data_IF_232934764008
#
_entry.id   IF_232934764008
#
_cell.length_a   1.000
_cell.length_b   1.000
_cell.length_c   1.000
_cell.angle_alpha   90.00
_cell.angle_beta   90.00
_cell.angle_gamma   90.00
#
_symmetry.space_group_name_H-M   'P 1'
#
loop_
_entity.id
_entity.type
_entity.pdbx_description
1 polymer ?
#
# COMPACT_ATOMS: atom_id res chain seq x y z
N UNK A 1 -10.36 13.02 12.69
CA UNK A 1 -10.94 11.86 13.92
C UNK A 1 -11.38 10.55 12.78
N UNK A 2 -10.30 9.96 12.67
CA UNK A 2 -11.25 8.18 11.70
C UNK A 2 -12.31 8.01 11.97
N UNK A 3 -13.15 8.06 11.05
CA UNK A 3 -14.56 7.92 11.13
C UNK A 3 -14.61 6.82 10.19
N UNK A 4 -14.57 4.77 11.25
CA UNK A 4 -15.36 4.16 10.99
C UNK A 4 -16.50 3.61 10.73
N UNK A 5 -17.14 2.54 9.83
CA UNK A 5 -18.62 2.82 9.23
C UNK A 5 -18.88 2.08 10.03
N UNK A 6 -20.41 1.73 9.85
CA UNK A 6 -21.04 0.70 10.82
C UNK A 6 -21.21 -0.37 9.95
N UNK A 7 -20.99 -1.38 10.84
CA UNK A 7 -20.80 -2.83 10.17
C UNK A 7 -22.33 -2.77 9.39
N UNK A 8 -23.65 -2.33 9.69
CA UNK A 8 -24.69 -2.42 8.44
C UNK A 8 -24.25 -1.60 7.17
N UNK A 9 -23.52 -0.46 7.21
CA UNK A 9 -23.22 0.49 6.23
C UNK A 9 -21.90 -0.48 5.34
N UNK A 10 -21.30 -1.53 5.81
CA UNK A 10 -20.38 -2.26 4.85
C UNK A 10 -21.07 -2.78 3.82
N UNK A 11 -20.31 -2.60 2.55
CA UNK A 11 -20.28 -3.26 1.19
C UNK A 11 -18.97 -4.17 0.87
N UNK A 12 -19.23 -4.81 -0.22
CA UNK A 12 -18.21 -5.99 -0.58
C UNK A 12 -17.00 -4.87 -0.84
N UNK A 13 -16.98 -3.82 -1.15
CA UNK A 13 -15.37 -2.71 -1.79
C UNK A 13 -15.36 -2.12 -0.08
N UNK A 14 -15.67 -2.81 1.13
CA UNK A 14 -14.96 -2.49 2.07
C UNK A 14 -14.05 -3.42 3.07
N UNK A 15 -12.40 -3.30 3.24
CA UNK A 15 -11.50 -4.11 3.34
C UNK A 15 -12.20 -5.42 4.37
N UNK A 16 -12.86 -4.97 5.00
CA UNK A 16 -13.15 -6.36 6.35
C UNK A 16 -14.10 -7.28 5.27
N UNK A 17 -15.27 -6.69 4.45
CA UNK A 17 -16.08 -7.80 4.04
C UNK A 17 -15.29 -8.41 2.63
N UNK A 18 -14.89 -7.70 2.08
CA UNK A 18 -13.94 -7.81 0.92
C UNK A 18 -12.83 -9.43 1.27
N UNK A 19 -12.23 -9.22 2.38
CA UNK A 19 -11.31 -9.85 2.75
C UNK A 19 -12.22 -11.30 3.71
N UNK A 20 -13.47 -11.39 4.02
CA UNK A 20 -14.08 -11.65 4.77
C UNK A 20 -15.08 -12.71 3.51
N UNK A 21 -15.26 -11.96 2.31
CA UNK A 21 -16.23 -12.77 1.60
C UNK A 21 -15.21 -13.67 0.84
N UNK A 22 -13.92 -13.29 0.46
CA UNK A 22 -13.13 -14.12 -0.65
C UNK A 22 -12.94 -15.22 0.32
N UNK A 23 -12.16 -15.19 1.71
CA UNK A 23 -11.98 -15.91 2.79
C UNK A 23 -12.59 -17.39 2.99
N UNK A 24 -14.38 -17.17 3.29
CA UNK A 24 -15.39 -17.93 3.56
C UNK A 24 -15.87 -18.66 2.49
N UNK A 25 -15.59 -17.87 1.08
CA UNK A 25 -16.33 -18.81 -0.14
C UNK A 25 -15.38 -18.94 -1.23
N UNK A 26 -14.38 -20.25 -1.10
CA UNK A 26 -13.74 -20.38 -2.44
C UNK A 26 -13.71 -20.41 -3.44
N UNK A 27 -15.11 -21.15 -3.57
CA UNK A 27 -15.93 -20.71 -5.32
C UNK A 27 -15.92 -19.27 -5.39
N UNK A 28 -15.98 -18.56 -4.49
CA UNK A 28 -16.35 -17.06 -5.50
C UNK A 28 -15.28 -16.78 -5.79
N UNK A 29 -14.11 -16.87 -4.78
CA UNK A 29 -12.31 -16.15 -5.05
C UNK A 29 -11.57 -16.87 -6.57
N UNK A 30 -12.43 -18.15 -6.36
CA UNK A 30 -11.85 -18.92 -7.82
C UNK A 30 -12.70 -18.22 -9.02
N UNK A 31 -13.58 -17.84 -8.88
CA UNK A 31 -14.48 -17.02 -10.00
C UNK A 31 -13.91 -15.81 -10.11
N UNK A 32 -13.91 -15.12 -9.00
CA UNK A 32 -13.46 -13.69 -9.48
C UNK A 32 -12.28 -13.42 -9.91
N UNK A 33 -10.89 -14.18 -9.68
CA UNK A 33 -9.65 -14.70 -10.31
C UNK A 33 -9.96 -14.98 -11.62
N UNK A 34 -10.37 -16.19 -11.89
CA UNK A 34 -10.73 -16.38 -13.33
C UNK A 34 -11.49 -15.60 -14.13
N UNK A 35 -12.25 -14.42 -13.76
CA UNK A 35 -12.96 -13.31 -13.97
C UNK A 35 -12.00 -12.63 -14.41
N UNK A 36 -11.32 -12.00 -14.08
CA UNK A 36 -10.42 -10.73 -13.79
C UNK A 36 -9.27 -11.17 -14.24
N UNK A 37 -8.58 -12.45 -14.80
CA UNK A 37 -7.57 -12.93 -15.34
C UNK A 37 -7.52 -13.19 -16.53
N UNK A 38 -8.82 -13.57 -16.75
CA UNK A 38 -9.00 -14.63 -18.05
C UNK A 38 -8.25 -15.91 -18.39
N UNK A 39 -8.16 -16.20 -17.44
CA UNK A 39 -7.55 -17.92 -16.94
C UNK A 39 -8.29 -18.54 -16.41
N UNK A 40 -7.54 -20.07 -17.04
CA UNK A 40 -8.56 -21.03 -15.90
C UNK A 40 -7.74 -21.31 -14.39
N UNK A 41 -8.22 -21.76 -13.58
CA UNK A 41 -7.78 -22.31 -12.29
C UNK A 41 -8.53 -23.69 -12.03
N UNK A 42 -7.42 -24.74 -11.90
CA UNK A 42 -7.92 -25.78 -11.54
C UNK A 42 -8.45 -26.16 -10.21
N UNK A 43 -7.21 -25.48 -9.03
CA UNK A 43 -7.60 -25.51 -8.02
C UNK A 43 -6.80 -25.02 -7.26
N UNK A 44 -7.78 -23.64 -6.08
CA UNK A 44 -7.15 -22.76 -5.50
C UNK A 44 -6.84 -23.67 -4.18
N UNK A 45 -6.19 -23.44 -2.86
CA UNK A 45 -5.65 -23.51 -1.67
C UNK A 45 -6.72 -22.47 -1.06
N UNK A 46 -6.87 -22.47 0.09
CA UNK A 46 -7.71 -22.01 1.23
C UNK A 46 -7.36 -20.37 1.16
N UNK A 47 -7.75 -19.65 0.91
CA UNK A 47 -7.16 -18.09 0.71
C UNK A 47 -6.74 -17.72 1.88
N UNK A 48 -6.08 -17.30 2.23
CA UNK A 48 -5.24 -16.67 3.63
C UNK A 48 -5.32 -15.15 3.63
N UNK A 49 -6.00 -14.52 4.67
CA UNK A 49 -6.02 -12.95 4.63
C UNK A 49 -5.56 -12.68 5.56
N UNK A 50 -5.14 -11.32 5.36
CA UNK A 50 -3.94 -10.69 6.06
C UNK A 50 -2.86 -11.66 6.04
N UNK A 51 -2.07 -12.45 5.21
CA UNK A 51 -1.05 -13.00 5.16
C UNK A 51 0.35 -11.84 5.35
N UNK A 52 0.78 -12.16 6.59
CA UNK A 52 2.02 -11.32 6.89
C UNK A 52 3.45 -11.96 6.51
N UNK A 53 4.23 -11.67 5.49
CA UNK A 53 5.24 -11.82 4.91
C UNK A 53 6.53 -10.72 5.52
N UNK A 54 7.52 -11.03 6.39
CA UNK A 54 8.48 -10.29 7.04
C UNK A 54 9.78 -11.22 7.10
N UNK A 55 10.70 -11.08 6.01
CA UNK A 55 11.97 -12.05 6.02
C UNK A 55 12.70 -11.83 6.87
N UNK A 56 12.91 -10.60 7.72
CA UNK A 56 13.91 -10.33 8.92
C UNK A 56 12.99 -9.74 9.86
N UNK A 57 13.30 -9.47 11.34
CA UNK A 57 12.76 -9.20 11.94
C UNK A 57 12.60 -7.36 12.41
N UNK A 58 13.59 -6.95 11.51
CA UNK A 58 14.03 -5.40 11.04
C UNK A 58 13.57 -4.59 10.14
N UNK A 59 13.31 -5.71 9.09
CA UNK A 59 12.46 -5.18 7.49
C UNK A 59 10.79 -4.86 7.46
N UNK A 60 10.90 -4.09 6.57
CA UNK A 60 9.15 -4.01 6.42
C UNK A 60 8.51 -5.29 6.09
N UNK A 61 7.78 -5.47 6.63
CA UNK A 61 7.00 -6.69 6.18
C UNK A 61 5.88 -5.91 5.24
N UNK A 62 5.20 -7.48 4.75
CA UNK A 62 3.57 -6.92 3.65
C UNK A 62 2.75 -7.59 4.65
N UNK A 63 1.62 -6.97 4.51
CA UNK A 63 0.34 -7.91 4.70
C UNK A 63 -0.59 -7.76 3.61
N UNK A 64 -0.69 -8.90 2.87
CA UNK A 64 -1.64 -8.86 1.67
C UNK A 64 -2.70 -9.15 2.37
N UNK A 65 -4.06 -8.57 1.59
CA UNK A 65 -5.43 -8.51 1.60
C UNK A 65 -5.68 -9.95 1.70
N UNK A 66 -5.82 -10.61 0.65
CA UNK A 66 -6.27 -12.21 0.26
C UNK A 66 -4.79 -12.50 -0.53
N UNK A 67 -4.33 -13.75 -0.52
CA UNK A 67 -2.96 -14.44 -0.58
C UNK A 67 -3.74 -15.72 -1.22
N UNK A 68 -3.76 -16.57 -2.12
CA UNK A 68 -4.47 -17.31 -2.83
C UNK A 68 -3.42 -18.11 -3.98
N UNK A 69 -2.91 -19.77 -3.48
CA UNK A 69 -1.94 -20.73 -4.52
C UNK A 69 -3.11 -21.60 -5.24
N UNK A 70 -2.72 -21.64 -6.60
CA UNK A 70 -2.94 -22.89 -7.31
C UNK A 70 -1.74 -23.49 -7.67
N UNK A 71 -1.24 -24.58 -8.22
CA UNK A 71 -0.62 -25.88 -8.15
C UNK A 71 0.90 -25.19 -8.29
N UNK A 72 0.98 -24.17 -9.76
CA UNK A 72 2.31 -23.33 -10.31
C UNK A 72 2.01 -22.10 -10.24
N UNK A 73 0.61 -21.17 -9.49
CA UNK A 73 0.55 -19.99 -9.90
C UNK A 73 0.19 -19.27 -8.03
N UNK A 74 0.38 -18.13 -8.01
CA UNK A 74 0.23 -17.28 -6.53
C UNK A 74 -0.15 -15.99 -6.95
N UNK A 75 -1.83 -15.71 -6.32
CA UNK A 75 -2.62 -14.65 -6.48
C UNK A 75 -1.93 -13.65 -4.95
N UNK A 76 -1.78 -12.38 -5.10
CA UNK A 76 -2.27 -11.47 -4.12
C UNK A 76 -3.12 -10.24 -4.53
N UNK A 77 -4.52 -10.11 -3.88
CA UNK A 77 -5.44 -9.38 -4.46
C UNK A 77 -5.74 -8.36 -3.28
N UNK A 78 -5.44 -7.20 -4.04
CA UNK A 78 -5.64 -6.21 -2.99
C UNK A 78 -6.54 -5.08 -3.36
N UNK A 79 -7.83 -4.26 -2.43
CA UNK A 79 -8.36 -3.90 -2.52
C UNK A 79 -8.04 -2.19 -2.12
N UNK A 80 -8.13 -1.66 -3.08
CA UNK A 80 -7.68 0.10 -2.73
C UNK A 80 -8.48 1.27 -2.59
N UNK A 81 -8.95 1.56 -1.76
CA UNK A 81 -10.34 2.51 -1.54
C UNK A 81 -9.63 4.06 -1.63
N UNK A 82 -8.57 4.18 -1.09
CA UNK A 82 -8.18 5.44 -1.27
C UNK A 82 -6.70 5.75 -2.37
N UNK A 83 -6.58 6.93 -2.94
CA UNK A 83 -5.40 7.43 -3.83
C UNK A 83 -4.30 7.19 -3.23
N UNK A 84 -3.36 6.46 -3.54
CA UNK A 84 -1.77 5.82 -3.46
C UNK A 84 -1.07 5.87 -4.19
N UNK A 85 -0.23 7.13 -4.09
CA UNK A 85 0.68 7.37 -5.58
C UNK A 85 2.05 6.53 -5.26
N UNK A 86 2.17 5.50 -4.06
CA UNK A 86 3.04 4.79 -4.13
C UNK A 86 2.66 2.88 -4.50
N UNK A 87 1.20 2.82 -5.32
CA UNK A 87 0.70 1.46 -6.24
C UNK A 87 2.16 1.02 -6.95
N UNK A 88 2.84 1.87 -7.86
CA UNK A 88 3.80 1.05 -8.07
C UNK A 88 4.96 0.90 -7.15
N UNK A 89 5.34 0.87 -6.57
CA UNK A 89 6.38 1.22 -5.53
C UNK A 89 5.91 -0.02 -4.88
N UNK A 90 4.85 -0.22 -4.43
CA UNK A 90 3.91 -1.53 -3.64
C UNK A 90 3.81 -2.57 -4.54
N UNK A 91 3.38 -2.52 -5.65
CA UNK A 91 3.63 -3.87 -6.30
C UNK A 91 5.07 -4.55 -6.67
N UNK A 92 6.08 -3.68 -7.28
CA UNK A 92 7.32 -4.36 -6.60
C UNK A 92 7.52 -4.99 -5.37
N UNK A 93 7.55 -4.69 -4.61
CA UNK A 93 7.75 -4.82 -3.08
C UNK A 93 6.74 -6.04 -2.66
N UNK A 94 5.61 -6.14 -2.91
CA UNK A 94 4.60 -6.93 -2.86
C UNK A 94 5.34 -8.18 -3.79
N UNK A 95 5.72 -8.28 -4.94
CA UNK A 95 6.67 -9.22 -5.66
C UNK A 95 7.58 -9.84 -5.48
N UNK A 96 8.50 -8.92 -4.40
CA UNK A 96 9.48 -9.84 -3.90
C UNK A 96 9.62 -10.37 -2.62
N UNK A 97 8.71 -10.14 -2.09
CA UNK A 97 8.06 -10.67 -0.78
C UNK A 97 7.61 -11.81 -1.02
N UNK A 98 6.56 -11.94 -2.40
CA UNK A 98 5.81 -13.40 -2.83
C UNK A 98 7.04 -14.09 -3.13
N UNK A 99 7.71 -13.91 -4.23
CA UNK A 99 9.35 -14.41 -4.46
C UNK A 99 9.94 -15.05 -3.56
N UNK A 100 10.21 -14.38 -2.08
CA UNK A 100 10.95 -14.93 -1.06
C UNK A 100 10.33 -15.67 0.00
N UNK A 101 8.51 -15.56 -0.05
CA UNK A 101 8.12 -16.80 0.62
C UNK A 101 8.15 -17.76 -0.29
N UNK A 102 7.96 -17.83 -1.60
CA UNK A 102 7.81 -18.99 -2.17
C UNK A 102 9.13 -19.88 -2.54
N UNK A 103 10.19 -19.35 -2.89
CA UNK A 103 11.54 -20.06 -2.76
C UNK A 103 12.25 -20.16 -1.85
N UNK A 104 12.46 -21.48 -1.45
CA UNK A 104 12.90 -21.46 -0.41
C UNK A 104 14.56 -21.91 -0.72
N UNK A 105 15.86 -22.45 0.39
CA UNK A 105 17.51 -22.16 0.84
C UNK A 105 17.19 -23.82 -0.22
N UNK A 106 17.76 -23.88 -1.28
CA UNK A 106 18.45 -24.83 -2.33
C UNK A 106 16.98 -25.30 -3.29
N UNK A 107 16.41 -24.65 -3.57
CA UNK A 107 15.27 -24.99 -4.59
C UNK A 107 15.81 -24.32 -5.79
N UNK A 108 15.39 -24.44 -7.12
CA UNK A 108 15.92 -23.98 -8.37
C UNK A 108 15.24 -23.13 -9.48
N UNK A 109 15.43 -21.53 -9.47
CA UNK A 109 14.77 -20.56 -9.73
C UNK A 109 13.58 -20.83 -10.88
N UNK A 110 13.75 -22.43 -11.26
CA UNK A 110 12.60 -22.38 -12.60
C UNK A 110 11.95 -23.01 -11.50
N UNK A 111 11.53 -22.82 -10.15
CA UNK A 111 10.44 -23.66 -8.95
C UNK A 111 10.02 -22.37 -8.66
N UNK A 112 9.93 -21.11 -8.87
CA UNK A 112 9.18 -19.95 -8.76
C UNK A 112 8.26 -20.31 -10.04
N UNK A 113 6.65 -19.87 -9.03
CA UNK A 113 5.61 -19.88 -9.25
C UNK A 113 5.27 -18.61 -10.35
N UNK A 114 4.41 -18.68 -11.59
CA UNK A 114 3.66 -17.69 -11.81
C UNK A 114 3.07 -16.87 -10.35
N UNK A 115 3.59 -15.36 -10.59
CA UNK A 115 2.64 -14.85 -9.50
C UNK A 115 1.66 -13.35 -10.41
N UNK A 116 0.91 -13.46 -9.67
CA UNK A 116 -0.15 -12.46 -10.34
C UNK A 116 -0.35 -11.29 -8.52
N UNK A 117 0.13 -9.80 -8.62
CA UNK A 117 0.11 -8.95 -8.00
C UNK A 117 -1.21 -8.13 -8.49
N UNK A 118 -2.51 -8.11 -8.03
CA UNK A 118 -3.45 -7.56 -8.55
C UNK A 118 -4.33 -6.71 -7.52
N UNK A 119 -4.33 -5.65 -7.76
CA UNK A 119 -5.02 -4.03 -7.09
C UNK A 119 -6.45 -3.99 -7.44
N UNK A 120 -7.24 -4.01 -7.17
CA UNK A 120 -8.50 -3.68 -7.31
C UNK A 120 -8.62 -1.82 -6.72
N UNK A 121 -9.04 -1.09 -7.34
CA UNK A 121 -8.85 0.04 -7.12
C UNK A 121 -10.28 0.91 -7.15
N UNK A 122 -10.29 2.21 -6.61
CA UNK A 122 -11.95 2.72 -6.40
C UNK A 122 -11.56 4.23 -7.19
N UNK A 123 -10.43 4.34 -7.69
CA UNK A 123 -9.85 5.47 -8.55
C UNK A 123 -9.16 5.34 -9.65
N UNK A 124 -8.33 6.44 -10.32
CA UNK A 124 -7.59 5.45 -11.40
C UNK A 124 -5.95 6.13 -10.69
N UNK A 125 -5.19 5.27 -10.78
CA UNK A 125 -3.77 5.07 -10.24
C UNK A 125 -2.86 5.98 -11.29
N UNK A 126 -2.70 5.95 -12.68
CA UNK A 126 -2.36 6.25 -13.26
C UNK A 126 -3.02 7.76 -14.44
N UNK A 127 -3.75 8.06 -13.89
CA UNK A 127 -4.66 8.80 -14.67
C UNK A 127 -4.95 8.88 -16.01
N UNK A 128 -5.08 8.18 -16.84
CA UNK A 128 -4.80 7.61 -18.27
C UNK A 128 -6.39 7.35 -18.53
N UNK A 129 -7.25 7.03 -17.68
CA UNK A 129 -8.89 6.28 -18.18
C UNK A 129 -9.17 4.79 -18.20
N UNK A 130 -8.16 4.38 -18.20
CA UNK A 130 -8.06 2.74 -18.70
C UNK A 130 -8.73 1.82 -17.58
N UNK A 131 -9.81 0.65 -17.99
CA UNK A 131 -10.00 0.11 -16.73
C UNK A 131 -9.51 -0.72 -16.41
N UNK A 132 -8.40 -1.30 -17.32
CA UNK A 132 -7.05 -2.17 -16.76
C UNK A 132 -5.89 -1.61 -17.40
N UNK A 133 -4.57 -1.87 -16.33
CA UNK A 133 -3.43 -1.78 -16.32
C UNK A 133 -2.17 -3.05 -16.35
N UNK A 134 -1.68 -3.93 -17.21
CA UNK A 134 -1.05 -4.96 -17.25
C UNK A 134 0.44 -4.38 -17.47
N UNK A 135 0.75 -4.85 -16.52
CA UNK A 135 2.63 -4.87 -16.24
C UNK A 135 3.30 -5.87 -16.24
N UNK A 136 4.28 -6.19 -17.46
CA UNK A 136 5.26 -7.28 -17.67
C UNK A 136 6.30 -6.74 -18.01
N UNK A 137 7.74 -7.30 -17.43
CA UNK A 137 9.01 -6.52 -18.06
C UNK A 137 9.17 -7.02 -19.30
N UNK A 138 9.54 -5.61 -20.61
CA UNK A 138 9.93 -5.83 -21.89
C UNK A 138 11.32 -5.66 -22.12
N UNK A 139 12.05 -5.75 -23.00
CA UNK A 139 13.23 -5.25 -23.48
C UNK A 139 13.06 -3.74 -24.02
N UNK A 140 13.57 -2.99 -23.82
CA UNK A 140 13.07 -1.51 -24.35
C UNK A 140 13.91 -1.56 -25.81
N UNK A 141 15.07 -2.75 -26.44
CA UNK A 141 15.65 -2.56 -27.41
C UNK A 141 14.37 -3.12 -28.36
N UNK A 142 13.92 -4.26 -27.73
CA UNK A 142 13.06 -4.90 -28.80
C UNK A 142 11.75 -4.93 -28.04
N UNK A 143 10.38 -4.34 -27.77
CA UNK A 143 9.47 -4.09 -27.29
C UNK A 143 8.16 -5.02 -27.09
N UNK A 144 8.35 -6.32 -28.43
CA UNK A 144 7.59 -7.31 -28.54
C UNK A 144 8.36 -7.96 -27.62
N UNK A 145 9.87 -8.58 -27.26
CA UNK A 145 10.31 -9.14 -26.38
C UNK A 145 10.31 -9.05 -25.05
N UNK A 146 9.20 -10.23 -24.49
CA UNK A 146 8.55 -9.67 -23.26
C UNK A 146 9.81 -11.09 -22.26
N UNK A 147 10.19 -10.17 -21.05
CA UNK A 147 11.29 -11.35 -20.10
C UNK A 147 10.93 -12.82 -19.86
N UNK A 148 9.40 -13.18 -19.71
CA UNK A 148 8.68 -14.09 -19.24
C UNK A 148 9.52 -14.59 -17.82
N UNK A 149 9.65 -13.74 -16.96
CA UNK A 149 10.19 -13.99 -15.84
C UNK A 149 8.62 -14.49 -14.70
N UNK A 150 7.64 -14.57 -15.55
CA UNK A 150 6.48 -15.24 -14.51
C UNK A 150 6.02 -14.03 -13.43
N UNK A 151 6.39 -12.58 -13.69
CA UNK A 151 5.60 -12.08 -12.96
C UNK A 151 4.74 -10.20 -13.32
N UNK A 152 3.14 -11.06 -12.69
CA UNK A 152 2.41 -10.42 -13.58
C UNK A 152 2.11 -8.95 -12.55
N UNK A 153 1.59 -7.90 -13.03
CA UNK A 153 0.57 -7.20 -12.23
C UNK A 153 -0.42 -6.57 -13.07
N UNK A 154 -1.56 -6.76 -12.01
CA UNK A 154 -2.64 -6.41 -12.68
C UNK A 154 -3.13 -4.92 -11.73
N UNK A 155 -3.45 -4.14 -12.33
CA UNK A 155 -4.86 -3.05 -11.47
C UNK A 155 -5.87 -2.71 -12.23
N UNK A 156 -6.82 -2.83 -11.73
CA UNK A 156 -8.13 -2.63 -12.12
C UNK A 156 -8.37 -1.28 -11.73
N UNK A 157 -8.95 -0.28 -12.74
CA UNK A 157 -9.38 1.07 -12.21
C UNK A 157 -11.03 0.80 -12.55
N UNK A 158 -11.97 0.80 -11.36
CA UNK A 158 -13.42 1.09 -10.96
C UNK A 158 -14.15 1.72 -11.42
N UNK A 159 -13.45 3.34 -11.48
CA UNK A 159 -14.19 4.30 -11.92
C UNK A 159 -14.32 3.96 -13.51
N UNK A 160 -13.45 3.30 -14.23
CA UNK A 160 -13.41 3.52 -16.02
C UNK A 160 -14.18 2.12 -16.19
N UNK A 161 -14.88 1.39 -15.88
CA UNK A 161 -16.08 0.45 -16.10
C UNK A 161 -16.92 0.42 -17.26
N UNK A 162 -17.24 1.50 -17.36
CA UNK A 162 -18.03 2.25 -18.83
C UNK A 162 -17.21 1.27 -20.07
N UNK A 163 -16.44 1.77 -19.68
CA UNK A 163 -14.93 2.01 -21.23
C UNK A 163 -14.92 0.14 -21.09
N UNK A 164 -14.60 -0.48 -20.28
CA UNK A 164 -14.20 -1.99 -20.47
C UNK A 164 -15.22 -2.54 -21.17
N UNK A 165 -14.62 -3.46 -22.12
CA UNK A 165 -15.19 -4.18 -23.39
C UNK A 165 -15.96 -5.71 -22.87
N UNK A 166 -15.05 -6.42 -21.85
CA UNK A 166 -15.23 -7.50 -21.19
C UNK A 166 -16.45 -7.27 -20.20
N UNK A 167 -17.41 -7.73 -20.12
CA UNK A 167 -18.84 -7.31 -20.11
C UNK A 167 -18.95 -8.04 -18.39
N UNK A 168 -17.87 -9.35 -18.32
CA UNK A 168 -17.73 -9.69 -16.63
C UNK A 168 -16.64 -8.41 -16.02
N UNK A 169 -15.76 -8.10 -16.29
CA UNK A 169 -14.84 -7.60 -15.63
C UNK A 169 -15.65 -6.38 -15.47
N UNK A 170 -16.24 -5.32 -16.84
CA UNK A 170 -17.34 -4.10 -16.57
C UNK A 170 -18.46 -4.48 -15.55
N UNK A 171 -19.04 -5.46 -14.96
CA UNK A 171 -20.05 -5.65 -14.36
C UNK A 171 -19.14 -5.62 -12.97
N UNK A 172 -18.10 -6.69 -12.72
CA UNK A 172 -17.28 -6.28 -10.96
C UNK A 172 -16.69 -5.26 -10.86
N UNK A 173 -16.16 -4.36 -12.25
CA UNK A 173 -15.80 -2.75 -11.55
C UNK A 173 -17.15 -2.10 -11.30
N UNK A 174 -17.71 -2.17 -12.55
CA UNK A 174 -19.54 -1.27 -12.01
C UNK A 174 -19.72 -1.51 -10.19
N UNK A 175 -19.74 -2.83 -9.68
CA UNK A 175 -20.43 -3.47 -9.05
C UNK A 175 -19.31 -2.97 -7.61
N UNK A 176 -17.94 -2.72 -7.97
CA UNK A 176 -16.87 -2.32 -6.61
C UNK A 176 -17.08 -0.76 -6.65
N UNK A 177 -17.60 -0.21 -8.19
CA UNK A 177 -17.66 1.01 -7.78
C UNK A 177 -19.34 1.74 -7.27
N UNK A 178 -20.58 1.20 -7.52
CA UNK A 178 -21.54 1.45 -7.34
C UNK A 178 -22.55 0.75 -6.20
N UNK A 179 -22.16 -0.35 -5.77
CA UNK A 179 -22.11 -1.22 -4.82
C UNK A 179 -23.84 -1.93 -5.48
N UNK A 180 -23.93 -1.75 -6.44
CA UNK A 180 -25.31 -2.51 -7.57
C UNK A 180 -25.15 -3.45 -8.41
N UNK A 181 -25.43 -4.55 -7.69
CA UNK A 181 -25.28 -6.09 -8.67
C UNK A 181 -25.99 -5.88 -10.24
N UNK A 182 -24.99 -5.88 -11.03
CA UNK A 182 -25.60 -5.85 -12.74
C UNK A 182 -25.48 -7.41 -13.55
N UNK A 183 -25.10 -8.59 -12.67
CA UNK A 183 -24.59 -9.64 -13.54
C UNK A 183 -24.92 -10.98 -12.08
N UNK A 184 -24.89 -11.74 -12.26
CA UNK A 184 -25.39 -13.29 -11.19
C UNK A 184 -24.21 -13.44 -10.46
N UNK A 185 -22.57 -12.94 -10.70
CA UNK A 185 -21.89 -13.20 -10.00
C UNK A 185 -22.06 -12.04 -9.08
N UNK A 186 -22.08 -10.73 -9.09
CA UNK A 186 -22.22 -9.63 -8.21
C UNK A 186 -23.58 -9.86 -7.46
N UNK A 187 -24.66 -10.49 -8.08
CA UNK A 187 -26.04 -11.01 -7.27
C UNK A 187 -25.81 -11.62 -6.08
N UNK A 188 -24.60 -12.71 -6.43
CA UNK A 188 -24.25 -13.71 -5.95
C UNK A 188 -23.02 -12.92 -4.65
N UNK A 189 -22.26 -12.23 -4.87
CA UNK A 189 -21.39 -10.79 -4.09
C UNK A 189 -22.51 -10.51 -3.23
N UNK A 190 -23.29 -9.84 -3.67
CA UNK A 190 -24.05 -9.18 -2.86
C UNK A 190 -24.69 -10.16 -1.56
N UNK A 191 -25.06 -11.19 -2.37
CA UNK A 191 -26.45 -11.83 -1.52
C UNK A 191 -25.13 -12.24 0.16
N UNK A 192 -24.15 -12.63 -0.25
CA UNK A 192 -23.17 -13.45 0.73
C UNK A 192 -23.10 -11.96 1.38
N UNK A 193 -22.31 -10.89 1.25
CA UNK A 193 -22.29 -9.64 1.86
C UNK A 193 -23.44 -8.92 2.90
N UNK A 194 -24.90 -9.60 2.33
CA UNK A 194 -25.87 -9.62 3.09
C UNK A 194 -26.51 -10.78 4.14
N UNK A 195 -25.69 -11.77 3.69
CA UNK A 195 -25.54 -12.46 4.57
C UNK A 195 -24.73 -12.81 6.13
N UNK A 196 -23.57 -12.32 5.82
CA UNK A 196 -22.29 -12.11 6.48
C UNK A 196 -22.86 -10.95 7.71
N UNK A 197 -23.55 -9.88 7.16
CA UNK A 197 -24.28 -8.82 7.94
C UNK A 197 -25.50 -9.56 9.04
N UNK A 198 -26.06 -10.58 8.89
CA UNK A 198 -27.27 -11.12 9.75
C UNK A 198 -26.64 -11.82 11.02
N UNK A 199 -24.92 -11.74 10.66
CA UNK A 199 -24.70 -12.57 11.89
C UNK A 199 -23.78 -11.38 13.04
N UNK A 200 -24.42 -11.71 14.15
CA UNK A 200 -23.79 -11.02 15.10
C UNK A 200 -22.64 -11.30 15.72
N UNK A 201 -21.65 -12.31 15.46
CA UNK A 201 -20.49 -12.81 15.53
C UNK A 201 -19.52 -12.03 14.37
N UNK A 202 -19.87 -11.49 13.41
CA UNK A 202 -19.19 -10.98 12.61
C UNK A 202 -19.44 -9.49 12.71
N UNK A 203 -20.50 -9.16 13.73
CA UNK A 203 -20.37 -7.52 13.91
C UNK A 203 -19.54 -7.51 14.82
N UNK A 204 -19.30 -8.29 15.93
CA UNK A 204 -18.71 -8.09 17.14
C UNK A 204 -16.74 -8.28 16.81
N UNK A 205 -16.57 -9.47 15.55
CA UNK A 205 -15.28 -9.44 15.12
C UNK A 205 -15.15 -8.06 14.44
N UNK A 206 -16.08 -7.21 13.58
CA UNK A 206 -15.26 -5.81 13.01
C UNK A 206 -15.42 -4.95 13.86
N UNK A 207 -16.69 -5.14 14.96
CA UNK A 207 -16.18 -4.06 16.04
C UNK A 207 -14.71 -4.19 16.88
N UNK A 208 -14.29 -5.49 17.21
CA UNK A 208 -13.23 -5.74 17.69
C UNK A 208 -11.73 -4.94 17.35
N UNK A 209 -11.93 -5.63 15.88
CA UNK A 209 -10.79 -5.27 14.56
C UNK A 209 -10.70 -3.52 14.79
N UNK A 210 -11.91 -2.67 14.64
CA UNK A 210 -11.92 -1.37 14.59
C UNK A 210 -11.35 -0.72 16.05
N UNK A 211 -11.69 -1.71 16.82
CA UNK A 211 -10.81 -1.38 18.70
C UNK A 211 -9.50 -1.10 18.10
N UNK A 212 -9.00 -2.00 17.43
CA UNK A 212 -7.73 -2.64 17.69
C UNK A 212 -6.70 -1.42 16.40
N UNK A 213 -7.26 -1.23 15.71
CA UNK A 213 -7.02 -0.44 14.71
C UNK A 213 -6.80 1.44 15.40
N UNK A 214 -8.02 1.36 15.84
CA UNK A 214 -7.89 2.77 16.71
C UNK A 214 -7.43 3.17 17.73
N UNK A 215 -6.56 1.45 18.64
CA UNK A 215 -5.84 1.97 19.50
C UNK A 215 -4.25 2.28 18.99
N UNK A 216 -4.10 1.63 17.91
CA UNK A 216 -2.39 1.45 16.76
C UNK A 216 -2.86 2.95 16.33
N UNK A 217 -4.03 3.60 15.77
CA UNK A 217 -3.72 5.01 15.51
C UNK A 217 -3.14 5.49 16.38
N UNK A 218 -3.95 5.93 17.28
CA UNK A 218 -3.99 6.89 18.58
C UNK A 218 -2.61 6.46 18.86
N UNK A 219 -2.11 5.39 19.21
CA UNK A 219 -0.61 5.19 19.64
C UNK A 219 0.19 5.92 18.67
N UNK A 220 0.58 5.09 17.46
CA UNK A 220 0.96 6.20 15.95
C UNK A 220 1.17 7.39 16.38
N UNK A 221 -0.23 8.06 16.71
CA UNK A 221 -0.62 9.72 16.61
C UNK A 221 0.49 9.93 17.84
N UNK A 222 0.11 9.65 18.57
CA UNK A 222 0.94 10.28 19.80
C UNK A 222 2.65 9.97 19.76
N UNK A 223 3.32 8.92 19.14
CA UNK A 223 4.82 8.66 19.11
C UNK A 223 5.27 9.81 17.92
N UNK A 224 4.22 9.92 16.86
CA UNK A 224 4.49 10.65 15.60
C UNK A 224 4.66 11.99 16.30
N UNK A 225 3.59 12.90 17.02
CA UNK A 225 3.63 14.38 17.99
C UNK A 225 4.71 14.37 18.44
N UNK A 226 4.94 12.96 19.59
CA UNK A 226 6.45 13.68 20.47
C UNK A 226 7.56 13.40 19.54
N UNK A 227 7.90 12.52 18.82
CA UNK A 227 8.93 12.42 18.00
C UNK A 227 8.74 14.00 16.98
N UNK A 228 7.85 14.61 16.71
CA UNK A 228 7.92 16.07 15.96
C UNK A 228 7.96 17.09 16.68
N UNK A 229 7.76 16.60 18.33
CA UNK A 229 8.20 17.94 18.97
C UNK A 229 9.45 17.96 19.64
N UNK A 230 9.91 16.34 19.69
CA UNK A 230 11.35 16.37 20.33
C UNK A 230 12.44 17.03 19.31
N UNK A 231 11.99 16.66 17.47
CA UNK A 231 12.65 17.34 16.76
C UNK A 231 12.71 18.76 16.01
N UNK A 232 11.58 19.07 16.66
CA UNK A 232 11.23 20.20 16.22
C UNK A 232 12.21 21.39 17.15
N UNK A 233 11.93 21.34 18.56
CA UNK A 233 13.04 21.31 19.60
C UNK A 233 14.19 21.36 19.60
N UNK A 234 15.16 20.10 19.06
CA UNK A 234 16.58 20.07 18.42
C UNK A 234 16.97 21.21 17.29
N UNK A 235 15.99 20.88 16.52
CA UNK A 235 16.04 22.29 15.36
C UNK A 235 16.00 23.45 15.76
N UNK A 236 14.99 23.55 16.73
CA UNK A 236 15.26 25.18 17.13
C UNK A 236 16.59 25.70 18.34
N UNK A 237 16.63 24.66 19.26
CA UNK A 237 17.75 24.81 19.68
C UNK A 237 19.01 25.18 18.47
N UNK A 238 19.37 24.50 18.08
CA UNK A 238 20.21 24.48 16.79
C UNK A 238 20.67 25.74 16.08
N UNK A 239 19.60 26.44 15.52
CA UNK A 239 18.96 27.52 14.83
C UNK A 239 19.37 28.25 15.67
N UNK A 240 18.38 28.58 17.12
CA UNK A 240 18.48 29.61 17.68
C UNK A 240 19.94 29.79 18.27
N UNK A 241 20.89 28.91 18.58
CA UNK A 241 22.22 28.72 18.98
C UNK A 241 23.09 29.47 17.87
N UNK A 242 23.37 28.88 16.31
CA UNK A 242 23.72 29.53 15.38
C UNK A 242 23.39 31.12 15.16
N UNK A 243 22.10 31.13 15.07
CA UNK A 243 21.70 32.64 14.96
C UNK A 243 22.25 33.92 15.87
N UNK A 244 22.52 33.21 17.57
CA UNK A 244 23.31 34.27 18.99
C UNK A 244 24.20 34.03 18.11
N UNK A 245 24.93 33.08 17.70
CA UNK A 245 26.70 33.34 17.70
C UNK A 245 26.72 34.25 16.15
N UNK A 246 25.43 34.18 15.64
CA UNK A 246 26.22 35.26 14.10
C UNK A 246 25.84 36.83 14.45
N UNK A 247 24.78 37.08 15.19
CA UNK A 247 24.78 38.07 16.00
C UNK A 247 25.75 38.64 16.84
N UNK A 248 26.08 37.84 17.73
CA UNK A 248 27.36 38.36 19.00
C UNK A 248 28.72 38.46 17.85
N UNK A 249 28.73 37.71 16.73
CA UNK A 249 30.20 37.73 15.86
C UNK A 249 30.00 39.47 15.16
N UNK A 250 28.38 39.92 14.95
CA UNK A 250 28.00 40.91 14.58
C UNK A 250 28.81 42.08 14.82
N UNK A 251 28.22 41.66 16.63
CA UNK A 251 28.59 43.33 17.60
C UNK A 251 30.10 43.12 17.49
N UNK A 252 30.83 42.17 18.14
CA UNK A 252 32.15 42.08 17.92
C UNK A 252 32.72 42.59 17.04
N UNK A 253 32.64 42.40 15.70
CA UNK A 253 32.83 42.86 14.73
C UNK A 253 32.94 44.43 14.19
N UNK A 254 31.69 45.03 14.97
CA UNK A 254 31.56 46.52 15.17
C UNK A 254 32.50 47.03 15.98
N UNK A 255 33.09 46.58 17.45
CA UNK A 255 34.09 46.67 18.46
C UNK A 255 35.39 46.50 17.53
N UNK A 256 35.50 46.15 16.53
CA UNK A 256 37.25 45.94 15.68
C UNK A 256 37.45 44.92 16.57
N UNK A 257 37.30 44.11 17.03
CA UNK A 257 38.12 42.76 17.51
C UNK A 257 38.61 42.13 16.43
N UNK A 258 39.97 41.58 16.22
CA UNK A 258 40.41 40.65 15.27
C UNK A 258 39.33 39.29 15.36
N UNK A 259 39.45 39.26 13.61
CA UNK A 259 38.50 37.87 13.26
C UNK A 259 39.32 36.42 13.99
N UNK A 260 40.23 36.09 14.43
CA UNK A 260 40.58 35.11 14.93
C UNK A 260 39.80 35.42 16.71
N UNK A 261 39.80 36.29 17.44
CA UNK A 261 38.97 36.63 18.81
C UNK A 261 37.91 36.18 18.71
N UNK A 262 37.04 36.78 16.99
CA UNK A 262 35.76 36.73 17.60
C UNK A 262 35.69 35.31 16.81
N UNK A 263 36.01 34.22 16.53
CA UNK A 263 36.26 32.54 16.03
C UNK A 263 36.17 32.39 17.49
N UNK A 264 37.44 32.64 18.34
CA UNK A 264 37.60 31.65 19.67
C UNK A 264 36.22 32.03 20.49
N UNK A 265 35.68 33.35 20.40
CA UNK A 265 34.17 33.48 20.93
C UNK A 265 33.65 33.35 21.36
N UNK A 266 32.96 32.83 19.85
CA UNK A 266 31.54 32.47 19.10
C UNK A 266 31.84 31.14 18.69
N UNK A 267 32.79 30.49 18.20
CA UNK A 267 32.63 29.14 17.75
C UNK A 267 32.20 29.00 16.45
N UNK A 268 32.27 29.96 15.75
CA UNK A 268 32.08 30.21 14.48
C UNK A 268 33.56 30.01 13.69
N UNK A 269 33.33 29.74 11.95
CA UNK A 269 34.41 29.71 11.20
C UNK A 269 34.88 30.93 10.97
N UNK A 270 36.33 31.02 10.72
CA UNK A 270 36.84 32.15 10.23
C UNK A 270 36.46 32.37 9.34
N UNK A 271 35.72 31.73 8.18
CA UNK A 271 35.25 31.73 6.66
C UNK A 271 33.48 32.59 6.82
N UNK A 272 32.79 31.59 7.65
CA UNK A 272 31.62 32.39 8.19
C UNK A 272 31.59 33.79 8.68
N UNK A 273 32.76 34.39 9.66
CA UNK A 273 33.23 35.64 9.87
C UNK A 273 33.23 37.02 8.43
N UNK A 274 33.95 36.04 7.97
CA UNK A 274 34.37 36.44 7.19
C UNK A 274 33.34 37.12 5.89
N UNK A 275 32.03 36.36 5.71
CA UNK A 275 31.21 36.44 4.91
C UNK A 275 29.97 37.49 5.66
N UNK A 276 30.21 37.62 7.20
CA UNK A 276 29.51 38.22 7.34
C UNK A 276 30.27 40.19 7.83
N UNK A 277 31.00 40.28 6.89
CA UNK A 277 31.63 41.65 6.69
C UNK A 277 31.67 42.13 5.12
N UNK A 278 30.90 41.35 4.51
CA UNK A 278 30.66 41.61 3.27
C UNK A 278 28.95 42.38 3.42
#
# INVERSE_FOLDING_TARGET
>A
MMYFKKFEDLTFADHYMFEKVLHENQDICQELLERLLKIKIDHITYPEIEKTISPYYESKGVRLDVYVKDSDKIFDIELQNALDDNIPLRTRFYQSMLDCDNLLKGQDYSELPTSFVIFICKFDPFHLGLPIYTFQNRCDENYDLVLSDKSIKKIFNATSFKIEKDLEISAFLQYICNQKPVDDFTEKLSSIVEKIKKHEVNKKEYQSMNLHDRDNFRRGLKEGIEQGISQGIQQGISQGSQQAKIETAKNLLTMSLSIENIAKATGLSVEDINALTK
#
